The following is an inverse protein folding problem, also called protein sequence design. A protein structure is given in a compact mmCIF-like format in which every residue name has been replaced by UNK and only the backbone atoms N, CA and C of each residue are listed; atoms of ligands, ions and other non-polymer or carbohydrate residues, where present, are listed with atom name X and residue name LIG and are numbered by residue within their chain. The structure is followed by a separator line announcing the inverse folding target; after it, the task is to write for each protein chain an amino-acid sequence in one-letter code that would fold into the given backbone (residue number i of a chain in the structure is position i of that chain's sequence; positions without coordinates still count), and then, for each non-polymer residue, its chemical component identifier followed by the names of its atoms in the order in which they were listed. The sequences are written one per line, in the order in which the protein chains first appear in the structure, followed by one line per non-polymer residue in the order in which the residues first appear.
data_IF_715639019459
#
_entry.id   IF_715639019459
#
_cell.length_a   1.000
_cell.length_b   1.000
_cell.length_c   1.000
_cell.angle_alpha   90.00
_cell.angle_beta   90.00
_cell.angle_gamma   90.00
#
_symmetry.space_group_name_H-M   'P 1'
#
loop_
_entity.id
_entity.type
_entity.pdbx_description
1 polymer ?
#
# COMPACT_ATOMS: atom_id res chain seq x y z
N UNK A 1 8.60 -6.18 26.77
CA UNK A 1 8.25 -5.20 26.37
C UNK A 1 6.76 -5.41 26.68
N UNK A 2 5.52 -3.95 27.23
CA UNK A 2 4.46 -4.00 27.08
C UNK A 2 3.69 -4.54 26.24
N UNK A 3 2.63 -5.22 26.44
CA UNK A 3 1.76 -5.48 25.38
C UNK A 3 0.77 -4.47 25.04
N UNK A 4 0.38 -4.44 23.55
CA UNK A 4 -0.83 -3.34 23.15
C UNK A 4 -2.04 -3.57 24.19
N UNK A 5 -2.51 -2.42 24.84
CA UNK A 5 -3.47 -3.02 25.45
C UNK A 5 -5.03 -2.44 24.60
N UNK A 6 -5.89 -3.29 24.99
CA UNK A 6 -7.37 -2.69 24.51
C UNK A 6 -7.86 -1.39 24.93
N UNK A 7 -8.79 -0.94 23.81
CA UNK A 7 -9.22 0.19 23.91
C UNK A 7 -10.53 0.59 23.20
N UNK A 8 -11.83 1.54 23.46
CA UNK A 8 -12.35 1.88 22.76
C UNK A 8 -12.68 3.17 22.11
N UNK A 9 -12.15 3.82 21.62
CA UNK A 9 -12.20 5.01 21.12
C UNK A 9 -13.19 5.57 19.94
N UNK A 10 -14.03 4.30 19.15
CA UNK A 10 -14.67 4.71 18.26
C UNK A 10 -15.38 4.90 18.93
N UNK A 11 -16.87 5.20 18.10
CA UNK A 11 -18.38 5.19 17.85
C UNK A 11 -18.27 4.31 16.14
N UNK A 12 -19.03 3.02 15.92
CA UNK A 12 -19.18 2.09 15.01
C UNK A 12 -20.10 2.08 14.35
N UNK A 13 -20.17 2.22 13.28
CA UNK A 13 -21.57 1.89 12.36
C UNK A 13 -21.13 1.17 11.27
N UNK A 14 -21.70 0.11 11.23
CA UNK A 14 -21.61 -0.82 9.74
C UNK A 14 -22.98 -0.85 8.85
N UNK A 15 -22.64 -0.77 7.49
CA UNK A 15 -23.73 -0.25 6.23
C UNK A 15 -23.69 -1.02 5.56
N UNK A 16 -24.40 -2.37 5.25
CA UNK A 16 -24.55 -2.92 3.88
C UNK A 16 -25.02 -2.55 2.70
N UNK A 17 -24.36 -2.39 1.61
CA UNK A 17 -25.13 -2.30 0.26
C UNK A 17 -25.08 -3.80 -0.17
N UNK A 18 -25.70 -3.88 -1.49
CA UNK A 18 -25.72 -5.27 -2.46
C UNK A 18 -24.30 -5.70 -2.61
N UNK A 19 -23.43 -4.57 -3.05
CA UNK A 19 -21.79 -5.29 -3.40
C UNK A 19 -20.28 -4.68 -2.33
N UNK A 20 -21.11 -4.00 -1.07
CA UNK A 20 -19.60 -3.67 -0.08
C UNK A 20 -20.15 -3.81 1.01
N UNK A 21 -19.50 -4.03 1.92
CA UNK A 21 -19.77 -3.35 3.54
C UNK A 21 -19.05 -2.10 3.85
N UNK A 22 -19.57 -1.05 4.33
CA UNK A 22 -19.03 -0.13 4.75
C UNK A 22 -19.06 0.48 6.38
N UNK A 23 -17.98 0.28 6.88
CA UNK A 23 -17.61 0.36 8.25
C UNK A 23 -17.00 1.99 8.41
N UNK A 24 -17.97 2.71 9.12
CA UNK A 24 -17.60 3.95 9.59
C UNK A 24 -16.97 4.20 11.08
N UNK A 25 -16.06 4.22 11.52
CA UNK A 25 -15.26 5.06 12.63
C UNK A 25 -15.37 6.54 13.18
N UNK A 26 -16.21 6.71 13.98
CA UNK A 26 -16.02 7.67 14.51
C UNK A 26 -15.63 8.12 16.19
N UNK A 27 -14.85 9.59 16.26
CA UNK A 27 -13.67 10.18 17.23
C UNK A 27 -14.27 11.15 17.41
N UNK A 28 -14.54 11.14 19.31
CA UNK A 28 -14.94 12.85 19.77
C UNK A 28 -14.04 13.82 19.04
N UNK A 29 -12.84 13.37 19.35
CA UNK A 29 -11.36 14.59 19.00
C UNK A 29 -10.66 14.55 17.78
N UNK A 30 -10.95 13.47 17.03
CA UNK A 30 -10.03 13.49 15.38
C UNK A 30 -9.40 12.01 15.34
N UNK A 31 -8.84 11.41 14.35
CA UNK A 31 -8.39 10.49 13.83
C UNK A 31 -7.95 10.92 12.51
N UNK A 32 -6.67 9.99 12.19
CA UNK A 32 -5.74 9.98 10.93
C UNK A 32 -5.34 8.44 10.79
N UNK A 33 -5.40 7.80 9.54
CA UNK A 33 -4.59 6.90 9.37
C UNK A 33 -3.28 6.94 9.04
N UNK A 34 -2.32 6.04 8.60
CA UNK A 34 -1.03 5.94 9.26
C UNK A 34 -0.53 4.87 8.58
N UNK A 35 -1.26 3.54 7.82
CA UNK A 35 -1.28 3.19 7.42
C UNK A 35 -1.55 1.39 7.56
N UNK A 36 -1.63 0.56 6.70
CA UNK A 36 -2.75 -0.81 7.26
C UNK A 36 -2.11 -1.92 6.43
N UNK A 37 -2.49 -3.20 6.44
CA UNK A 37 -2.18 -4.67 5.97
C UNK A 37 -2.93 -5.37 6.05
N UNK A 38 -2.57 -6.81 5.29
CA UNK A 38 -3.13 -7.47 5.87
C UNK A 38 -2.98 -8.93 7.01
N UNK A 39 -4.24 -9.15 7.48
CA UNK A 39 -3.81 -10.45 8.19
C UNK A 39 -4.83 -11.41 8.60
N UNK A 40 -4.45 -12.49 8.58
CA UNK A 40 -5.61 -13.64 8.57
C UNK A 40 -6.69 -13.07 7.62
N UNK A 41 -6.98 -12.96 6.55
CA UNK A 41 -8.56 -12.51 5.94
C UNK A 41 -8.63 -11.29 6.45
N UNK A 42 -8.12 -10.47 7.14
CA UNK A 42 -8.46 -9.12 7.93
C UNK A 42 -7.87 -8.04 7.75
N UNK A 43 -8.03 -6.71 7.92
CA UNK A 43 -7.56 -5.22 7.76
C UNK A 43 -6.99 -5.17 9.17
N UNK A 44 -5.61 -4.86 9.34
CA UNK A 44 -4.82 -3.84 10.72
C UNK A 44 -4.87 -2.95 9.77
N UNK A 45 -5.37 -1.89 10.70
CA UNK A 45 -4.80 -0.26 10.61
C UNK A 45 -4.17 0.85 11.65
N UNK A 46 -3.49 0.85 11.60
CA UNK A 46 -2.74 1.86 12.55
C UNK A 46 -3.36 3.50 12.04
N UNK A 47 -3.97 3.94 13.20
CA UNK A 47 -4.54 5.22 13.50
C UNK A 47 -3.59 5.67 14.53
N UNK A 48 -4.20 7.41 14.44
CA UNK A 48 -3.84 8.50 15.60
C UNK A 48 -5.36 8.46 16.12
N UNK A 49 -5.34 8.29 16.68
CA UNK A 49 -6.76 9.12 17.78
C UNK A 49 -6.49 10.18 18.33
N UNK A 50 -7.26 11.34 18.51
CA UNK A 50 -6.48 12.44 19.03
C UNK A 50 -6.85 12.77 20.26
N UNK A 51 -6.91 13.15 21.35
CA UNK A 51 -7.08 13.72 22.44
C UNK A 51 -6.86 15.16 23.09
N UNK A 52 -7.82 16.22 23.12
CA UNK A 52 -7.30 17.50 23.46
C UNK A 52 -6.31 18.10 22.24
N UNK A 53 -4.63 18.41 22.78
CA UNK A 53 -3.59 18.65 22.23
C UNK A 53 -3.24 17.92 21.74
N UNK A 54 -2.67 16.64 22.21
CA UNK A 54 -2.18 15.21 22.07
C UNK A 54 -3.18 13.95 20.96
N UNK A 55 -2.51 12.95 20.63
CA UNK A 55 -3.02 11.48 20.22
C UNK A 55 -2.31 10.17 20.66
N UNK A 56 -2.92 9.33 20.42
CA UNK A 56 -2.54 8.02 20.67
C UNK A 56 -2.25 7.05 19.69
N UNK A 57 -1.28 6.54 19.20
CA UNK A 57 -1.55 5.27 17.79
C UNK A 57 -1.97 4.45 18.62
N UNK A 58 -2.84 4.52 17.83
CA UNK A 58 -4.41 2.95 17.64
C UNK A 58 -4.12 1.59 17.13
N UNK A 59 -4.28 0.42 16.56
CA UNK A 59 -4.44 -0.68 15.72
C UNK A 59 -5.54 -1.13 15.87
N UNK A 60 -5.96 -1.17 14.95
CA UNK A 60 -7.66 -1.28 14.55
C UNK A 60 -7.47 -2.43 13.66
N UNK A 61 -7.96 -3.74 14.55
CA UNK A 61 -8.46 -5.00 13.36
C UNK A 61 -9.81 -4.83 12.75
N UNK A 62 -10.15 -5.40 11.69
CA UNK A 62 -11.39 -5.20 11.26
C UNK A 62 -11.58 -6.30 10.44
N UNK A 63 -12.72 -7.36 9.96
CA UNK A 63 -13.22 -8.40 9.17
C UNK A 63 -13.95 -7.65 8.22
N UNK A 64 -13.77 -8.71 7.45
CA UNK A 64 -14.65 -7.81 6.08
C UNK A 64 -15.78 -7.89 5.81
N UNK A 65 -16.72 -8.50 6.47
CA UNK A 65 -18.11 -8.44 7.41
C UNK A 65 -18.45 -6.67 8.08
N UNK A 66 -17.20 -5.81 8.35
CA UNK A 66 -17.32 -4.78 9.40
C UNK A 66 -17.01 -4.76 10.49
N UNK A 67 -16.96 -6.12 11.26
CA UNK A 67 -16.83 -6.26 12.48
C UNK A 67 -15.83 -6.39 13.34
N UNK A 68 -15.59 -5.33 13.60
CA UNK A 68 -14.10 -4.74 14.63
C UNK A 68 -13.73 -6.15 15.87
N UNK A 69 -12.92 -6.50 15.00
CA UNK A 69 -12.21 -7.81 16.06
C UNK A 69 -11.67 -7.32 17.74
N UNK A 70 -10.66 -6.43 17.22
CA UNK A 70 -10.01 -5.33 18.00
C UNK A 70 -9.62 -4.26 18.03
N UNK A 71 -9.42 -3.39 18.37
CA UNK A 71 -8.87 -2.03 19.10
C UNK A 71 -7.52 -1.75 20.72
N UNK A 72 -6.52 -1.57 20.42
CA UNK A 72 -5.15 -1.68 21.05
C UNK A 72 -4.63 -0.28 20.99
N UNK A 73 -3.95 -0.12 21.85
CA UNK A 73 -3.15 1.52 22.18
C UNK A 73 -1.63 1.08 22.22
N UNK A 74 -1.43 1.26 21.36
CA UNK A 74 0.18 1.51 21.32
C UNK A 74 1.14 2.13 22.64
N UNK A 75 2.35 1.45 23.73
CA UNK A 75 2.52 2.37 24.72
C UNK A 75 3.58 3.30 24.32
N UNK A 76 4.54 2.56 23.56
CA UNK A 76 5.99 2.46 23.07
C UNK A 76 6.52 3.17 22.38
N UNK A 77 5.49 3.70 21.63
CA UNK A 77 5.94 4.95 20.26
C UNK A 77 5.20 5.43 19.33
N UNK A 78 5.30 6.35 18.55
CA UNK A 78 5.24 6.78 17.11
C UNK A 78 5.46 6.43 16.03
N UNK A 79 4.83 6.81 15.01
CA UNK A 79 5.24 7.31 13.76
C UNK A 79 5.16 6.03 13.19
N UNK A 80 3.89 4.73 12.88
CA UNK A 80 4.35 3.38 12.91
C UNK A 80 4.26 3.12 11.58
N UNK A 81 5.22 2.15 11.35
CA UNK A 81 5.07 1.15 9.98
C UNK A 81 5.06 -0.04 10.31
N UNK A 82 3.90 -0.34 9.99
CA UNK A 82 3.38 -1.90 9.77
C UNK A 82 4.07 -2.91 8.61
N UNK A 83 5.06 -3.95 8.85
CA UNK A 83 5.16 -5.07 7.99
C UNK A 83 4.89 -6.46 8.17
N UNK A 84 5.48 -7.08 7.25
CA UNK A 84 5.72 -8.37 7.96
C UNK A 84 6.44 -9.49 7.84
N UNK A 85 6.67 -10.56 9.08
CA UNK A 85 7.83 -11.41 8.48
C UNK A 85 7.83 -12.27 7.28
N UNK A 86 8.81 -13.35 7.53
CA UNK A 86 8.30 -14.33 6.38
C UNK A 86 7.34 -15.50 6.65
N UNK A 87 6.61 -15.25 7.81
CA UNK A 87 5.93 -16.40 8.24
C UNK A 87 4.74 -15.97 8.79
N UNK A 88 4.37 -14.50 8.16
CA UNK A 88 2.97 -13.96 8.11
C UNK A 88 2.77 -12.98 9.39
N UNK A 89 4.23 -13.13 10.21
CA UNK A 89 3.62 -12.22 11.53
C UNK A 89 3.75 -10.77 11.22
N UNK A 90 3.06 -9.89 11.71
CA UNK A 90 2.68 -8.67 11.54
C UNK A 90 3.97 -7.95 12.82
N UNK A 91 4.75 -7.32 12.67
CA UNK A 91 5.32 -6.36 13.16
C UNK A 91 5.05 -5.00 12.83
N UNK A 92 6.01 -3.80 13.99
CA UNK A 92 5.27 -2.56 13.75
C UNK A 92 7.19 -1.32 14.08
N UNK A 93 7.50 -1.04 13.27
CA UNK A 93 8.20 0.44 13.19
C UNK A 93 7.97 1.31 13.91
N UNK A 94 8.15 1.56 15.07
CA UNK A 94 7.83 2.67 15.90
C UNK A 94 9.14 3.63 16.21
N UNK A 95 8.84 5.08 16.82
CA UNK A 95 9.79 5.36 16.73
C UNK A 95 9.71 6.12 18.85
N UNK A 96 9.94 5.61 19.88
CA UNK A 96 10.16 5.34 21.11
C UNK A 96 9.32 6.59 21.68
N UNK A 97 9.03 6.80 22.33
CA UNK A 97 8.89 8.31 23.68
C UNK A 97 9.72 8.40 23.85
N UNK A 98 10.81 7.57 24.41
CA UNK A 98 11.93 7.62 25.21
C UNK A 98 13.08 9.03 24.36
N UNK A 99 13.55 9.93 25.18
CA UNK A 99 14.36 11.22 24.30
C UNK A 99 15.69 10.77 23.62
N UNK A 100 16.41 9.32 24.03
CA UNK A 100 17.49 9.65 23.72
C UNK A 100 18.02 8.74 21.76
N UNK A 101 17.88 10.05 21.15
CA UNK A 101 17.77 9.21 19.60
C UNK A 101 16.98 9.32 19.02
N UNK A 102 16.40 10.13 18.04
CA UNK A 102 15.41 9.53 17.08
C UNK A 102 15.33 8.34 16.46
N UNK A 103 15.49 7.15 17.10
CA UNK A 103 16.02 5.27 16.76
C UNK A 103 14.88 4.51 16.41
N UNK A 104 14.26 4.10 15.75
CA UNK A 104 13.22 3.33 15.40
C UNK A 104 13.58 2.37 15.95
N UNK A 105 12.90 1.54 16.56
CA UNK A 105 12.90 0.32 16.85
C UNK A 105 11.74 -0.78 15.96
N UNK A 106 12.06 -1.66 15.75
CA UNK A 106 11.39 -3.59 15.21
C UNK A 106 10.68 -4.08 16.31
N UNK A 107 9.22 -3.98 16.51
CA UNK A 107 8.60 -5.07 17.69
C UNK A 107 8.01 -6.14 16.46
N UNK A 108 7.60 -7.26 17.24
CA UNK A 108 5.82 -7.72 17.20
C UNK A 108 5.01 -6.80 17.46
N UNK A 109 3.63 -6.58 16.58
CA UNK A 109 2.89 -5.93 16.39
C UNK A 109 1.71 -6.73 18.10
N UNK A 110 1.85 -7.66 18.34
CA UNK A 110 1.34 -8.85 19.39
C UNK A 110 2.33 -9.59 19.96
N UNK A 111 2.25 -10.24 21.67
CA UNK A 111 3.38 -11.16 21.94
C UNK A 111 4.35 -10.61 21.75
N UNK A 112 4.37 -9.15 22.83
CA UNK A 112 5.67 -8.58 22.89
C UNK A 112 6.51 -8.91 24.53
N UNK A 113 5.46 -9.21 25.39
CA UNK A 113 6.07 -9.35 27.00
C UNK A 113 7.03 -10.63 26.73
N UNK A 114 7.80 -11.70 26.01
CA UNK A 114 8.52 -11.95 26.11
C UNK A 114 9.31 -11.50 25.48
N UNK A 115 9.85 -9.90 25.12
CA UNK A 115 10.56 -9.67 24.38
C UNK A 115 11.41 -8.31 24.94
N UNK A 116 12.55 -8.99 25.17
CA UNK A 116 13.66 -7.75 25.29
C UNK A 116 13.49 -6.23 24.49
N UNK A 117 14.08 -4.89 24.66
CA UNK A 117 13.82 -4.13 24.31
C UNK A 117 14.96 -3.97 22.72
N UNK A 118 14.34 -4.09 21.79
CA UNK A 118 15.48 -4.66 20.75
C UNK A 118 16.27 -3.17 20.36
N UNK A 119 17.41 -3.14 19.72
CA UNK A 119 18.71 -1.98 19.71
C UNK A 119 17.44 -1.18 18.24
N UNK A 120 17.20 0.27 18.92
CA UNK A 120 16.93 1.28 17.63
C UNK A 120 18.26 1.46 16.56
N UNK A 121 17.52 1.45 15.75
CA UNK A 121 18.03 1.60 14.19
C UNK A 121 17.69 3.43 13.56
N UNK A 122 18.50 4.05 12.44
CA UNK A 122 18.17 4.83 11.78
C UNK A 122 17.02 4.92 11.11
N UNK A 123 15.84 5.66 11.35
CA UNK A 123 14.58 5.84 10.36
C UNK A 123 14.68 5.41 8.88
N UNK A 124 13.93 4.59 8.27
CA UNK A 124 14.01 4.14 6.96
C UNK A 124 13.00 5.26 6.04
N UNK A 125 13.48 6.08 5.27
CA UNK A 125 12.00 6.60 4.62
C UNK A 125 11.12 6.16 3.76
N UNK A 126 11.38 5.04 3.34
CA UNK A 126 10.91 4.29 2.59
C UNK A 126 9.68 3.31 3.09
N UNK A 127 8.62 2.82 2.29
CA UNK A 127 7.87 2.00 2.43
C UNK A 127 7.77 0.45 2.69
N UNK A 128 7.20 0.04 3.45
CA UNK A 128 6.98 -2.12 2.89
C UNK A 128 6.39 -2.09 2.07
N UNK A 129 7.12 -2.86 1.19
CA UNK A 129 6.38 -3.37 0.08
C UNK A 129 6.16 -5.01 -0.19
N UNK A 130 6.54 -5.51 0.11
CA UNK A 130 6.35 -7.31 0.68
C UNK A 130 7.56 -8.08 1.45
N UNK A 131 6.97 -9.34 2.02
CA UNK A 131 8.10 -10.00 2.22
C UNK A 131 8.40 -11.28 1.14
N UNK A 132 9.90 -11.25 1.00
CA UNK A 132 10.43 -12.47 0.61
C UNK A 132 10.87 -13.67 1.46
N UNK A 133 11.53 -14.56 0.76
CA UNK A 133 11.59 -15.87 1.89
C UNK A 133 12.23 -15.64 3.29
N UNK A 134 13.75 -14.60 3.11
CA UNK A 134 14.32 -14.20 4.38
C UNK A 134 14.00 -13.22 4.90
N UNK A 135 13.62 -12.10 4.37
CA UNK A 135 13.20 -10.52 4.78
C UNK A 135 11.90 -10.29 4.17
N UNK A 136 11.73 -9.04 5.20
CA UNK A 136 10.83 -7.98 4.87
C UNK A 136 11.64 -6.61 4.12
N UNK A 137 10.96 -6.86 2.84
CA UNK A 137 11.48 -5.43 2.07
C UNK A 137 10.87 -4.36 1.88
N UNK A 138 11.55 -2.98 2.25
CA UNK A 138 11.65 -1.34 2.12
C UNK A 138 11.76 -0.82 0.73
N UNK A 139 10.93 -0.26 0.28
CA UNK A 139 12.34 0.63 -0.50
C UNK A 139 11.43 2.42 -0.54
N UNK A 140 12.30 2.78 -1.19
CA UNK A 140 12.36 4.15 -0.98
C UNK A 140 13.25 5.34 -2.36
N UNK A 141 12.15 5.95 -3.14
CA UNK A 141 12.49 6.30 -4.26
C UNK A 141 12.32 8.22 -4.30
N UNK A 142 13.58 8.45 -4.86
CA UNK A 142 13.58 9.89 -4.61
C UNK A 142 12.81 10.49 -5.90
N UNK A 143 12.10 10.81 -6.18
CA UNK A 143 11.48 11.47 -7.69
C UNK A 143 11.81 12.67 -7.87
N UNK A 144 12.33 13.38 -6.89
CA UNK A 144 13.19 14.68 -7.40
C UNK A 144 14.67 14.84 -7.74
N UNK A 145 15.32 13.46 -7.15
CA UNK A 145 16.74 13.56 -7.50
C UNK A 145 16.99 12.28 -8.49
N UNK A 146 17.01 12.81 -9.97
CA UNK A 146 17.00 11.28 -11.00
C UNK A 146 18.48 10.66 -10.78
N UNK A 147 19.45 11.35 -10.25
CA UNK A 147 20.62 11.39 -10.04
C UNK A 147 21.08 10.45 -9.25
N UNK A 148 20.35 10.45 -7.90
CA UNK A 148 20.42 9.36 -6.92
C UNK A 148 19.49 8.00 -7.20
N UNK A 149 21.00 7.06 -6.55
CA UNK A 149 20.21 6.01 -6.33
C UNK A 149 18.81 5.84 -6.06
N UNK A 150 18.11 4.88 -6.08
CA UNK A 150 17.27 4.19 -5.62
C UNK A 150 17.60 3.41 -3.93
N UNK A 151 16.60 3.40 -2.87
CA UNK A 151 17.12 2.63 -1.65
C UNK A 151 16.17 1.48 -1.31
N UNK A 152 16.74 0.63 -0.79
CA UNK A 152 16.03 -0.79 -0.67
C UNK A 152 16.60 -0.57 1.22
N UNK A 153 15.87 -1.35 2.34
CA UNK A 153 15.71 -2.22 3.29
C UNK A 153 15.46 -3.68 3.21
N UNK A 154 16.60 -4.39 3.35
CA UNK A 154 15.84 -5.71 3.99
C UNK A 154 16.04 -5.47 5.33
N UNK A 155 14.75 -6.57 6.03
CA UNK A 155 14.82 -6.63 7.30
C UNK A 155 14.77 -8.13 7.46
N UNK A 156 15.93 -8.67 8.07
CA UNK A 156 16.22 -10.38 8.06
C UNK A 156 15.88 -10.69 9.78
N UNK A 157 15.02 -11.61 10.37
CA UNK A 157 14.80 -12.14 11.43
C UNK A 157 15.60 -13.90 11.98
N UNK A 158 15.46 -13.70 13.14
CA UNK A 158 16.24 -15.17 13.38
C UNK A 158 15.27 -14.98 15.03
N UNK A 159 14.92 -16.71 15.00
CA UNK A 159 13.77 -16.84 16.29
C UNK A 159 13.23 -16.26 16.43
N UNK A 160 11.98 -15.75 15.46
CA UNK A 160 10.57 -14.82 15.70
C UNK A 160 10.74 -13.47 16.02
N UNK A 161 12.48 -13.09 15.81
CA UNK A 161 12.57 -11.56 15.76
C UNK A 161 13.42 -11.03 14.93
N UNK A 162 13.01 -9.55 15.08
CA UNK A 162 13.87 -8.60 13.75
C UNK A 162 15.63 -9.10 14.42
N UNK A 163 16.55 -9.73 13.49
CA UNK A 163 18.11 -9.90 13.13
C UNK A 163 18.75 -8.54 13.34
N UNK A 164 18.62 -8.47 11.84
CA UNK A 164 18.83 -7.30 10.75
C UNK A 164 18.24 -6.14 10.12
N UNK A 165 18.26 -5.23 10.15
CA UNK A 165 18.14 -4.30 9.20
C UNK A 165 19.73 -3.70 8.15
N UNK A 166 18.95 -4.00 6.36
CA UNK A 166 20.23 -3.72 5.97
C UNK A 166 19.88 -2.75 4.77
N UNK A 167 20.31 -1.52 5.02
CA UNK A 167 20.30 -0.56 3.87
C UNK A 167 21.09 -0.63 2.62
N UNK A 168 20.19 -0.36 1.80
CA UNK A 168 20.95 -1.17 0.33
C UNK A 168 20.72 -0.06 -0.82
N UNK A 169 21.83 0.99 -1.33
CA UNK A 169 21.54 1.23 -2.28
C UNK A 169 21.69 0.51 -3.92
N UNK A 170 20.06 0.53 -4.55
CA UNK A 170 20.17 -0.55 -5.89
C UNK A 170 20.56 0.47 -7.15
N UNK A 171 21.46 0.01 -7.50
CA UNK A 171 22.62 0.41 -8.85
C UNK A 171 22.00 1.25 -9.66
N UNK A 172 22.20 2.34 -10.10
CA UNK A 172 21.44 3.27 -11.33
C UNK A 172 20.94 2.05 -12.37
N UNK A 173 20.26 2.81 -13.90
CA UNK A 173 19.42 3.73 -13.37
C UNK A 173 18.26 3.93 -12.19
N UNK A 174 17.68 4.88 -11.63
CA UNK A 174 17.14 5.46 -10.38
C UNK A 174 15.61 5.04 -11.02
N UNK A 175 14.56 5.51 -9.82
CA UNK A 175 13.66 5.38 -10.18
C UNK A 175 12.70 4.53 -11.05
N UNK A 176 12.94 3.64 -10.37
CA UNK A 176 12.59 1.84 -10.44
C UNK A 176 11.26 1.70 -10.18
N UNK A 177 10.47 1.53 -11.10
CA UNK A 177 9.40 0.79 -10.84
C UNK A 177 9.56 -0.81 -9.89
N UNK A 178 9.37 -0.87 -8.50
CA UNK A 178 9.89 -1.97 -7.82
C UNK A 178 8.69 -3.27 -7.91
N UNK A 179 8.80 -4.27 -8.27
CA UNK A 179 7.83 -5.47 -8.29
C UNK A 179 8.36 -6.99 -7.37
N UNK A 180 7.73 -7.51 -6.73
CA UNK A 180 8.37 -8.62 -5.55
C UNK A 180 6.95 -9.51 -5.92
N UNK A 181 7.53 -11.02 -6.14
CA UNK A 181 6.58 -11.76 -6.02
C UNK A 181 7.69 -12.87 -5.67
N UNK A 182 7.25 -13.97 -4.45
CA UNK A 182 8.09 -14.59 -4.01
C UNK A 182 9.09 -14.22 -3.52
N UNK A 183 10.10 -15.31 -4.03
CA UNK A 183 11.80 -14.90 -4.08
C UNK A 183 12.40 -13.56 -5.36
N UNK A 184 11.69 -13.27 -5.87
CA UNK A 184 12.31 -12.43 -7.07
C UNK A 184 11.74 -10.99 -6.88
N UNK A 185 13.07 -9.77 -6.64
CA UNK A 185 13.24 -8.90 -6.82
C UNK A 185 12.69 -8.11 -8.11
N UNK A 186 12.37 -7.15 -8.79
CA UNK A 186 12.70 -6.77 -10.24
C UNK A 186 11.78 -5.75 -10.31
N UNK A 187 13.01 -4.89 -11.14
CA UNK A 187 13.38 -3.78 -11.54
C UNK A 187 13.16 -3.26 -12.99
N UNK A 188 12.01 -2.21 -13.06
CA UNK A 188 11.78 -1.72 -14.49
C UNK A 188 12.14 -0.40 -14.17
N UNK A 189 13.49 0.33 -14.99
CA UNK A 189 13.77 1.71 -15.02
C UNK A 189 13.56 2.03 -16.07
N UNK A 190 13.48 3.27 -17.04
CA UNK A 190 13.41 3.65 -17.97
C UNK A 190 14.96 4.30 -18.29
N UNK A 191 15.52 4.01 -19.22
CA UNK A 191 16.55 4.64 -19.95
C UNK A 191 16.92 4.92 -21.31
N UNK A 192 16.44 6.35 -21.47
CA UNK A 192 16.33 6.65 -23.24
C UNK A 192 15.19 6.16 -23.38
N UNK A 193 15.16 6.03 -24.67
CA UNK A 193 14.31 5.07 -25.54
C UNK A 193 14.35 3.43 -24.91
N UNK A 194 14.99 2.79 -24.04
CA UNK A 194 14.81 1.77 -23.52
C UNK A 194 14.08 1.56 -22.22
N UNK A 195 13.42 0.19 -22.19
CA UNK A 195 13.48 -0.15 -20.36
C UNK A 195 14.10 -1.04 -19.96
N UNK A 196 15.05 -1.00 -18.78
CA UNK A 196 15.95 -1.61 -17.97
C UNK A 196 15.24 -2.81 -17.40
N UNK A 197 14.53 -3.68 -17.51
CA UNK A 197 14.64 -5.15 -16.84
C UNK A 197 15.68 -5.69 -16.12
N UNK A 198 15.27 -5.38 -14.69
CA UNK A 198 16.35 -6.09 -14.10
C UNK A 198 16.28 -6.91 -12.78
N UNK A 199 16.69 -8.01 -12.73
CA UNK A 199 16.63 -8.69 -11.09
C UNK A 199 17.98 -8.51 -10.04
N UNK A 200 17.42 -8.15 -8.86
CA UNK A 200 18.39 -8.04 -8.19
C UNK A 200 17.87 -9.38 -6.74
N UNK A 201 18.86 -9.49 -6.01
CA UNK A 201 19.06 -10.42 -4.86
C UNK A 201 18.58 -9.53 -3.64
N UNK A 202 18.19 -10.17 -2.50
CA UNK A 202 18.25 -9.22 -1.23
C UNK A 202 19.28 -7.94 -0.66
N UNK A 203 20.65 -8.26 -1.43
CA UNK A 203 21.46 -7.37 -0.60
C UNK A 203 21.77 -6.20 -2.05
N UNK A 204 21.01 -5.83 -3.60
CA UNK A 204 20.65 -5.27 -4.27
C UNK A 204 21.51 -5.82 -4.96
N UNK A 205 22.46 -6.84 -5.51
CA UNK A 205 22.83 -7.59 -6.36
C UNK A 205 22.41 -7.58 -7.29
N UNK A 206 22.51 -6.69 -8.81
CA UNK A 206 21.98 -7.24 -9.55
C UNK A 206 22.27 -9.01 -10.58
N UNK A 207 21.72 -9.94 -10.33
CA UNK A 207 21.55 -11.10 -10.86
C UNK A 207 21.22 -11.48 -12.55
N UNK A 208 20.62 -10.28 -12.69
CA UNK A 208 20.03 -10.45 -14.27
C UNK A 208 19.89 -8.59 -14.61
N UNK A 209 19.93 -9.18 -16.34
CA UNK A 209 19.61 -7.94 -17.00
C UNK A 209 19.10 -7.74 -18.39
N UNK A 210 17.85 -7.38 -18.48
CA UNK A 210 17.61 -7.06 -20.23
C UNK A 210 16.90 -5.69 -20.37
N UNK A 211 17.88 -5.33 -21.75
CA UNK A 211 17.40 -3.94 -22.09
C UNK A 211 15.95 -3.92 -22.78
N UNK A 212 15.06 -3.29 -23.03
CA UNK A 212 13.57 -3.94 -23.98
C UNK A 212 13.65 -2.29 -24.68
N UNK A 213 13.98 -2.32 -26.02
CA UNK A 213 13.53 -0.72 -26.84
C UNK A 213 12.06 -0.82 -26.57
N UNK A 214 11.93 1.04 -26.23
CA UNK A 214 10.42 1.65 -26.14
C UNK A 214 10.08 2.56 -27.19
N UNK A 215 8.68 2.93 -27.65
CA UNK A 215 9.08 4.17 -28.13
C UNK A 215 8.48 5.33 -27.27
N UNK A 216 9.02 5.30 -25.70
CA UNK A 216 9.75 5.94 -24.74
C UNK A 216 8.08 6.33 -23.99
N UNK A 217 7.44 5.11 -23.80
CA UNK A 217 6.11 5.37 -22.96
C UNK A 217 7.03 5.51 -21.56
N UNK A 218 5.64 6.16 -21.00
CA UNK A 218 5.88 6.26 -19.39
C UNK A 218 4.83 5.43 -18.50
N UNK A 219 5.76 4.09 -17.82
CA UNK A 219 4.97 3.25 -17.37
C UNK A 219 4.51 3.76 -15.92
N UNK A 220 3.34 4.29 -15.61
CA UNK A 220 3.04 4.72 -14.48
C UNK A 220 2.76 3.66 -13.26
N UNK A 221 2.64 2.14 -13.20
CA UNK A 221 2.69 1.11 -12.79
C UNK A 221 2.87 -0.16 -13.12
N UNK A 222 3.89 -0.78 -12.22
CA UNK A 222 4.16 -2.41 -12.79
C UNK A 222 2.42 -3.14 -12.24
N UNK A 223 1.65 -3.89 -12.58
CA UNK A 223 0.50 -4.58 -12.35
C UNK A 223 1.41 -5.99 -12.06
N UNK A 224 2.00 -6.59 -13.14
CA UNK A 224 2.69 -7.66 -12.93
C UNK A 224 4.49 -8.20 -13.94
N UNK A 225 5.01 -8.39 -13.75
CA UNK A 225 6.53 -8.37 -14.02
C UNK A 225 7.16 -9.49 -14.20
N UNK A 226 7.62 -10.38 -15.03
CA UNK A 226 8.21 -11.38 -15.47
C UNK A 226 8.92 -11.78 -15.98
N UNK A 227 10.49 -12.48 -16.07
CA UNK A 227 10.98 -12.97 -17.39
C UNK A 227 11.00 -14.03 -17.77
N UNK A 228 9.70 -14.96 -17.50
CA UNK A 228 9.31 -16.58 -18.30
C UNK A 228 8.27 -16.37 -18.78
N UNK A 229 7.52 -15.52 -18.06
CA UNK A 229 5.46 -15.05 -18.69
C UNK A 229 5.31 -14.14 -18.80
N UNK A 230 4.74 -13.63 -19.81
CA UNK A 230 4.23 -12.34 -20.00
C UNK A 230 3.65 -11.24 -18.86
N UNK A 231 4.58 -9.76 -18.92
CA UNK A 231 4.42 -9.11 -18.09
C UNK A 231 3.23 -7.66 -18.38
N UNK A 232 2.84 -7.05 -17.70
CA UNK A 232 1.58 -6.43 -17.53
C UNK A 232 2.06 -4.92 -17.02
N UNK A 233 1.75 -3.91 -17.68
CA UNK A 233 2.33 -2.59 -17.06
C UNK A 233 1.12 -1.31 -17.33
N UNK A 234 0.60 -1.09 -16.61
CA UNK A 234 -0.51 0.31 -16.56
C UNK A 234 0.49 1.36 -16.91
N UNK A 235 -0.31 2.01 -18.14
CA UNK A 235 0.21 3.59 -18.62
C UNK A 235 -1.05 4.38 -18.83
N UNK A 236 -0.91 6.05 -19.15
CA UNK A 236 -2.10 6.38 -20.05
C UNK A 236 -1.57 7.22 -20.70
N UNK A 237 -2.41 8.19 -21.40
CA UNK A 237 -2.14 9.08 -21.81
C UNK A 237 -3.65 10.22 -21.91
N UNK A 238 -3.44 11.11 -21.55
CA UNK A 238 -4.47 12.25 -21.37
C UNK A 238 -6.38 11.29 -20.92
N UNK A 239 -5.84 10.91 -20.18
CA UNK A 239 -6.98 10.15 -19.15
C UNK A 239 -7.58 8.47 -19.91
N UNK A 240 -6.77 8.42 -21.28
CA UNK A 240 -6.85 6.99 -21.66
C UNK A 240 -5.88 5.96 -21.15
N UNK A 241 -6.89 5.30 -20.22
CA UNK A 241 -5.83 4.07 -19.43
C UNK A 241 -5.59 3.48 -20.80
N UNK A 242 -4.08 2.42 -20.63
CA UNK A 242 -3.76 1.39 -21.25
C UNK A 242 -2.95 0.62 -20.76
N UNK A 243 -3.10 -0.81 -21.19
CA UNK A 243 -2.23 -1.85 -21.08
C UNK A 243 -0.94 -2.21 -21.72
N UNK A 244 0.07 -2.17 -21.24
CA UNK A 244 1.57 -3.08 -22.26
C UNK A 244 1.51 -4.03 -21.55
N UNK A 245 1.43 -5.16 -22.78
CA UNK A 245 1.59 -6.75 -22.89
C UNK A 245 2.85 -6.45 -23.33
N UNK A 246 3.74 -7.02 -22.34
CA UNK A 246 5.14 -7.65 -22.50
C UNK A 246 5.40 -8.54 -22.68
N UNK A 247 5.87 -9.23 -23.54
CA UNK A 247 6.75 -10.72 -23.58
C UNK A 247 7.91 -11.25 -23.19
N UNK A 248 8.24 -12.68 -22.40
CA UNK A 248 9.84 -12.22 -22.31
C UNK A 248 10.39 -11.97 -23.18
N UNK A 249 10.63 -12.25 -24.57
CA UNK A 249 11.20 -11.73 -25.42
C UNK A 249 11.48 -10.25 -25.64
N UNK A 250 11.24 -10.00 -25.12
CA UNK A 250 10.97 -8.36 -25.27
C UNK A 250 9.98 -7.66 -26.28
N UNK A 251 9.12 -8.58 -26.63
CA UNK A 251 8.11 -7.82 -27.22
C UNK A 251 7.14 -7.09 -27.12
N UNK A 252 6.24 -5.83 -27.57
CA UNK A 252 5.60 -5.74 -26.47
C UNK A 252 4.57 -5.04 -27.29
N UNK A 253 3.17 -5.30 -26.54
CA UNK A 253 2.09 -4.37 -27.45
C UNK A 253 1.34 -3.13 -26.14
N UNK A 254 0.76 -2.47 -26.68
CA UNK A 254 0.04 -1.67 -26.04
C UNK A 254 -1.50 -1.67 -26.54
N UNK A 255 -2.24 -1.65 -25.82
CA UNK A 255 -3.36 -1.64 -25.73
C UNK A 255 -4.31 -1.01 -24.79
N UNK A 256 -5.72 -0.08 -25.32
CA UNK A 256 -6.10 0.77 -24.91
C UNK A 256 -7.25 -0.06 -23.36
N UNK A 257 -7.44 0.52 -22.06
CA UNK A 257 -7.85 -0.21 -21.60
C UNK A 257 -9.36 0.52 -20.88
N UNK A 258 -9.48 1.18 -20.79
CA UNK A 258 -10.49 2.30 -20.65
C UNK A 258 -10.37 3.76 -20.62
N UNK A 259 -11.19 4.49 -21.05
CA UNK A 259 -11.22 6.10 -21.00
C UNK A 259 -11.00 6.80 -19.91
N UNK A 260 -10.71 7.19 -19.15
CA UNK A 260 -11.21 7.66 -17.57
C UNK A 260 -11.99 9.30 -18.15
N UNK A 261 -11.60 9.94 -19.00
CA UNK A 261 -11.84 11.30 -19.64
C UNK A 261 -11.12 12.42 -19.25
N UNK A 262 -10.95 12.19 -17.88
CA UNK A 262 -9.77 12.76 -16.74
C UNK A 262 -8.66 12.51 -16.58
N UNK A 263 -7.14 13.52 -16.72
CA UNK A 263 -6.11 13.17 -16.76
C UNK A 263 -5.81 12.84 -15.29
N UNK A 264 -4.89 11.67 -15.20
CA UNK A 264 -4.48 10.88 -14.10
C UNK A 264 -2.85 11.64 -13.46
N UNK A 265 -2.95 12.01 -12.49
CA UNK A 265 -1.93 12.58 -11.80
C UNK A 265 -1.43 11.97 -11.22
N UNK A 266 -1.66 11.34 -10.46
CA UNK A 266 -0.96 10.02 -9.19
C UNK A 266 -1.66 8.95 -9.73
N UNK A 267 -0.93 7.75 -9.63
CA UNK A 267 -0.84 6.12 -9.11
C UNK A 267 0.18 5.89 -8.34
N UNK A 268 -0.77 5.23 -7.04
CA UNK A 268 0.19 4.12 -6.39
C UNK A 268 0.50 2.68 -6.88
N UNK A 269 1.66 1.89 -6.26
CA UNK A 269 2.23 0.85 -6.32
C UNK A 269 1.02 0.27 -5.72
N UNK A 270 0.59 -0.57 -7.25
CA UNK A 270 -0.73 -1.99 -7.47
C UNK A 270 -0.30 -3.05 -5.90
N UNK A 271 -1.47 -3.34 -5.46
CA UNK A 271 -1.47 -4.47 -4.23
C UNK A 271 -2.08 -5.64 -4.70
N UNK A 272 -1.33 -6.32 -4.55
CA UNK A 272 -1.79 -8.01 -5.47
C UNK A 272 -2.74 -8.57 -4.23
N UNK A 273 -4.23 -8.70 -4.84
CA UNK A 273 -5.38 -9.46 -3.85
C UNK A 273 -5.20 -10.96 -4.56
N UNK A 274 -5.20 -11.73 -5.77
CA UNK A 274 -5.56 -12.56 -5.93
C UNK A 274 -4.82 -13.21 -7.30
N UNK A 275 -4.68 -14.14 -7.94
CA UNK A 275 -4.67 -14.80 -8.97
C UNK A 275 -3.93 -13.64 -10.20
N UNK A 276 -2.85 -12.76 -10.25
CA UNK A 276 -2.61 -11.84 -11.14
C UNK A 276 -3.67 -10.50 -11.00
N UNK A 277 -4.82 -10.93 -10.26
CA UNK A 277 -5.61 -9.45 -10.08
C UNK A 277 -4.70 -8.16 -8.83
N UNK A 278 -5.02 -7.44 -9.22
CA UNK A 278 -4.01 -6.21 -8.19
C UNK A 278 -5.09 -4.92 -8.17
N UNK A 279 -5.14 -4.54 -7.25
CA UNK A 279 -5.72 -3.76 -7.16
C UNK A 279 -4.93 -1.74 -6.91
N UNK A 280 -4.89 -0.90 -8.15
CA UNK A 280 -4.19 -0.01 -7.97
C UNK A 280 -5.14 1.95 -7.64
N UNK A 281 -4.64 2.28 -6.55
CA UNK A 281 -5.39 3.37 -5.95
C UNK A 281 -4.94 4.95 -7.27
N UNK A 282 -5.81 5.70 -7.51
CA UNK A 282 -5.56 6.96 -8.55
C UNK A 282 -6.01 8.32 -8.29
N UNK A 283 -5.60 9.18 -8.73
CA UNK A 283 -6.04 10.44 -8.48
C UNK A 283 -6.19 11.22 -9.45
N UNK A 284 -7.67 12.14 -10.13
CA UNK A 284 -7.09 12.88 -10.60
C UNK A 284 -7.21 14.75 -10.44
N UNK A 285 -7.36 15.42 -11.39
CA UNK A 285 -8.50 17.24 -10.78
C UNK A 285 -9.68 17.03 -10.04
N UNK A 286 -10.30 16.09 -10.93
CA UNK A 286 -11.79 15.96 -10.12
C UNK A 286 -12.34 14.95 -9.18
N UNK A 287 -11.38 14.13 -8.88
CA UNK A 287 -11.62 13.07 -7.75
C UNK A 287 -10.25 12.12 -7.55
N UNK A 288 -10.93 11.24 -6.71
CA UNK A 288 -9.79 10.11 -6.64
C UNK A 288 -10.76 8.56 -7.05
N UNK A 289 -10.21 8.01 -6.88
CA UNK A 289 -10.26 6.13 -7.46
C UNK A 289 -9.91 4.72 -7.13
N UNK A 290 -9.99 3.57 -7.47
CA UNK A 290 -9.62 2.40 -7.45
C UNK A 290 -9.65 1.58 -8.42
N UNK A 291 -8.71 1.46 -9.23
CA UNK A 291 -9.28 0.24 -10.28
C UNK A 291 -8.58 -1.47 -10.08
N UNK A 292 -9.32 -2.47 -11.02
CA UNK A 292 -9.02 -3.71 -10.57
C UNK A 292 -8.69 -3.87 -11.62
N UNK A 293 -7.82 -4.65 -11.65
CA UNK A 293 -7.12 -5.46 -13.15
C UNK A 293 -6.77 -6.79 -13.52
N UNK A 294 -6.86 -7.60 -13.91
CA UNK A 294 -6.08 -9.12 -13.93
C UNK A 294 -5.87 -8.81 -15.44
N UNK A 295 -4.24 -8.69 -15.44
CA UNK A 295 -3.41 -9.06 -17.01
C UNK A 295 -4.01 -7.60 -17.81
N UNK A 296 -4.53 -7.95 -18.95
CA UNK A 296 -4.81 -6.87 -19.74
C UNK A 296 -6.42 -6.61 -19.44
N UNK A 297 -6.75 -6.74 -18.47
CA UNK A 297 -8.44 -6.84 -18.70
C UNK A 297 -8.52 -5.43 -16.94
N UNK A 298 -9.40 -4.54 -17.40
CA UNK A 298 -10.43 -3.87 -16.42
C UNK A 298 -11.05 -4.72 -15.90
N UNK A 299 -11.61 -5.14 -14.74
CA UNK A 299 -12.44 -5.76 -13.90
C UNK A 299 -13.40 -4.61 -13.46
N UNK A 300 -12.94 -3.53 -12.77
CA UNK A 300 -14.00 -3.21 -12.02
C UNK A 300 -12.83 -1.46 -12.07
N UNK A 301 -13.58 -0.37 -12.08
CA UNK A 301 -13.10 0.75 -12.02
C UNK A 301 -14.13 1.87 -11.11
N UNK A 302 -13.59 2.25 -9.82
CA UNK A 302 -13.87 3.49 -8.88
C UNK A 302 -14.03 4.70 -8.90
N UNK A 303 -14.77 5.56 -9.27
CA UNK A 303 -14.72 6.63 -9.46
C UNK A 303 -15.42 7.87 -8.71
N UNK A 304 -14.70 9.02 -8.18
CA UNK A 304 -15.85 9.95 -6.94
C UNK A 304 -16.45 10.88 -7.54
N UNK A 305 -16.10 11.60 -8.81
CA UNK A 305 -16.36 12.09 -9.67
C UNK A 305 -18.20 12.48 -10.04
N UNK A 306 -18.70 13.10 -9.34
CA UNK A 306 -20.11 13.29 -9.75
C UNK A 306 -21.12 12.22 -9.15
N UNK A 307 -20.66 11.41 -7.84
CA UNK A 307 -21.36 11.13 -7.11
C UNK A 307 -20.98 11.26 -5.92
N UNK A 308 -22.42 10.76 -4.78
CA UNK A 308 -21.51 11.12 -3.33
C UNK A 308 -21.21 9.40 -2.46
N UNK A 309 -19.85 9.32 -3.33
CA UNK A 309 -18.93 7.98 -2.90
C UNK A 309 -18.56 7.38 -4.31
N UNK A 310 -18.37 6.35 -4.70
CA UNK A 310 -17.67 5.88 -5.61
C UNK A 310 -18.97 5.01 -6.56
N UNK A 311 -18.55 5.47 -8.08
CA UNK A 311 -19.30 4.88 -9.26
C UNK A 311 -18.25 3.82 -9.92
N UNK A 312 -18.71 2.63 -9.74
CA UNK A 312 -18.18 2.13 -10.75
C UNK A 312 -18.58 2.45 -12.10
N UNK A 313 -17.48 2.43 -13.41
CA UNK A 313 -17.85 3.25 -14.46
C UNK A 313 -17.75 2.32 -15.46
N UNK A 314 -17.74 0.90 -15.37
CA UNK A 314 -18.05 -0.25 -16.22
C UNK A 314 -19.35 -0.61 -15.89
N UNK A 315 -19.92 -0.82 -14.74
CA UNK A 315 -21.34 -1.07 -14.36
C UNK A 315 -22.31 0.22 -14.16
N UNK A 316 -22.16 1.60 -13.71
CA UNK A 316 -23.03 2.43 -12.94
C UNK A 316 -23.24 1.96 -11.69
N UNK A 317 -22.81 0.98 -11.10
CA UNK A 317 -23.18 1.02 -9.52
C UNK A 317 -22.62 2.05 -9.05
N UNK A 318 -23.75 2.20 -8.09
CA UNK A 318 -22.53 3.22 -7.04
C UNK A 318 -22.64 2.93 -5.78
N UNK A 319 -21.71 2.94 -5.16
CA UNK A 319 -21.15 2.66 -3.17
C UNK A 319 -21.25 4.00 -2.88
N UNK A 320 -22.63 4.59 -2.13
CA UNK A 320 -23.20 5.65 -1.73
C UNK A 320 -22.46 5.65 -0.20
N UNK A 321 -21.44 7.14 0.03
CA UNK A 321 -20.79 7.35 1.02
C UNK A 321 -21.73 8.43 1.93
N UNK A 322 -21.46 8.30 2.86
CA UNK A 322 -22.33 9.84 3.56
C UNK A 322 -21.46 11.16 3.16
N UNK A 323 -20.93 11.16 2.44
CA UNK A 323 -19.88 12.30 2.83
C UNK A 323 -19.53 12.54 0.76
N UNK A 324 -19.93 13.92 0.36
CA UNK A 324 -19.50 13.93 -0.94
C UNK A 324 -18.24 13.79 -1.47
N UNK A 325 -17.19 14.37 -0.62
CA UNK A 325 -15.65 14.90 -0.92
C UNK A 325 -15.19 13.66 0.33
N UNK A 326 -14.72 12.35 -0.17
CA UNK A 326 -13.47 11.72 0.51
C UNK A 326 -12.29 11.70 -0.27
N UNK A 327 -11.23 11.07 0.52
CA UNK A 327 -9.89 11.41 0.45
C UNK A 327 -9.53 9.10 0.34
N UNK A 328 -8.58 9.08 -0.18
CA UNK A 328 -8.14 8.04 -0.34
C UNK A 328 -7.02 7.59 0.53
N UNK A 329 -6.86 6.93 1.33
CA UNK A 329 -5.74 6.82 2.43
C UNK A 329 -5.05 5.55 1.84
N UNK A 330 -5.89 4.35 1.82
CA UNK A 330 -5.46 3.14 1.76
C UNK A 330 -5.70 1.91 1.03
N UNK A 331 -5.34 0.85 0.24
CA UNK A 331 -6.19 -0.26 0.18
C UNK A 331 -5.07 -1.68 0.91
N UNK A 332 -5.72 -2.14 1.28
CA UNK A 332 -5.34 -3.58 1.11
C UNK A 332 -6.11 -4.90 1.33
N UNK A 333 -5.45 -6.03 0.57
CA UNK A 333 -5.86 -7.23 0.35
C UNK A 333 -7.28 -7.78 2.05
N UNK A 334 -8.18 -8.23 1.73
CA UNK A 334 -8.65 -9.23 3.11
C UNK A 334 -8.40 -10.98 2.82
N UNK A 335 -8.98 -11.27 1.80
CA UNK A 335 -9.59 -12.91 1.74
C UNK A 335 -9.15 -12.96 -0.03
N UNK A 336 -8.83 -13.95 -0.42
CA UNK A 336 -8.60 -14.23 -2.16
C UNK A 336 -10.06 -13.39 -2.83
N UNK A 337 -9.41 -12.63 -3.42
CA UNK A 337 -10.53 -11.62 -4.35
C UNK A 337 -11.08 -10.53 -3.70
N UNK A 338 -11.20 -10.31 -2.10
CA UNK A 338 -11.49 -9.30 -1.15
C UNK A 338 -10.46 -8.33 -1.06
N UNK A 339 -11.13 -7.07 -0.80
CA UNK A 339 -10.12 -6.24 -0.59
C UNK A 339 -11.01 -5.24 0.19
N UNK A 340 -9.78 -3.75 1.06
CA UNK A 340 -10.43 -3.04 1.53
C UNK A 340 -9.89 -1.60 1.55
N UNK A 341 -10.84 -0.97 1.26
CA UNK A 341 -11.05 0.55 0.82
C UNK A 341 -10.79 1.49 1.94
N UNK A 342 -9.49 2.23 2.29
CA UNK A 342 -9.76 3.28 3.73
C UNK A 342 -9.92 4.78 2.84
N UNK A 343 -10.86 4.97 3.45
CA UNK A 343 -10.65 6.74 3.05
C UNK A 343 -11.67 7.38 4.26
N UNK A 344 -11.43 9.22 4.36
CA UNK A 344 -11.70 9.94 5.16
C UNK A 344 -12.19 11.17 4.48
N UNK A 345 -13.56 11.56 5.12
CA UNK A 345 -14.39 13.04 4.66
C UNK A 345 -13.50 13.90 4.42
N UNK A 346 -12.73 14.51 3.64
CA UNK A 346 -12.17 16.05 3.40
C UNK A 346 -12.84 17.20 3.80
N UNK A 347 -12.25 17.43 4.75
CA UNK A 347 -12.07 18.46 5.57
C UNK A 347 -11.75 20.07 5.37
N UNK A 348 -12.57 20.75 5.72
CA UNK A 348 -11.96 22.71 6.05
C UNK A 348 -10.25 22.45 6.53
N UNK A 349 -9.84 23.27 6.01
CA UNK A 349 -7.81 23.02 6.49
C UNK A 349 -7.82 22.86 7.77
N UNK A 350 -8.64 24.02 8.84
CA UNK A 350 -8.88 24.29 10.30
C UNK A 350 -9.60 23.25 10.67
N UNK A 351 -10.69 22.39 10.33
CA UNK A 351 -11.25 21.66 10.99
C UNK A 351 -10.50 19.86 11.35
N UNK A 352 -10.83 19.43 12.41
CA UNK A 352 -10.14 18.09 12.49
C UNK A 352 -10.80 16.93 11.97
N UNK A 353 -10.66 16.29 10.84
CA UNK A 353 -10.98 14.70 10.74
C UNK A 353 -11.25 14.08 11.51
N UNK A 354 -12.22 13.41 11.80
CA UNK A 354 -13.08 12.81 12.68
C UNK A 354 -13.51 11.12 12.60
N UNK A 355 -13.46 10.94 11.55
CA UNK A 355 -14.39 10.10 11.09
C UNK A 355 -13.25 9.26 9.61
N UNK A 356 -13.17 8.00 10.00
CA UNK A 356 -12.50 6.93 9.36
C UNK A 356 -13.74 5.84 8.37
N UNK A 357 -13.43 6.21 7.26
CA UNK A 357 -14.40 4.96 6.44
C UNK A 357 -13.84 3.88 5.75
N UNK A 358 -14.43 2.36 5.97
CA UNK A 358 -13.53 1.07 5.54
C UNK A 358 -14.49 0.73 4.34
N UNK A 359 -13.96 0.50 3.27
CA UNK A 359 -15.29 -0.44 2.39
C UNK A 359 -14.76 -1.11 2.27
N UNK A 360 -14.98 -2.75 2.67
CA UNK A 360 -14.82 -3.59 1.99
C UNK A 360 -15.48 -4.40 0.63
N UNK A 361 -15.13 -5.23 -0.11
CA UNK A 361 -15.42 -5.30 -1.19
C UNK A 361 -14.77 -6.55 -1.42
N UNK A 362 -15.71 -7.64 -2.61
CA UNK A 362 -15.07 -8.86 -2.82
C UNK A 362 -15.42 -9.20 -3.94
N UNK A 363 -14.78 -9.34 -5.33
CA UNK A 363 -14.53 -9.13 -6.65
C UNK A 363 -15.89 -10.53 -6.88
N UNK A 364 -17.21 -9.94 -7.43
CA UNK A 364 -17.88 -10.93 -8.30
C UNK A 364 -17.60 -11.69 -9.57
#
# INVERSE_FOLDING_TARGET
MENITPVQPFQVDITHTPTATITRFQTTNGVTHHGNLSMDGQSILATYVYHAVSYKLTYLRLHPDGNVTGVWQEPDGILPTLFQDPNGKIFVSIIPYHPDKEMEISIPLFDREAISQPKGNRPFSGHYIATVPDAAIFYYQDSFSPGKPDKMMAVTFRDNQVHKKTNIKIPLPSQNKLFIEGNHIRLLAREGKTWLLREINTKGEITHTQTIPTDNSYVRETLFLSRTQTSYLLTNKKGLLEIITLAPDGTHVKDPLFDLEDELYNTWSPEHIHDNIYITRFNTGAGNGWMITQENKLLEIYYSKGVQGYKNLLTGEVIPLPYEDVILSGLNKTTAGGYAVICYPRVERTATNNTLLIIHRTLQ
#
